data_IF_800999285353
#
_entry.id   IF_800999285353
#
_cell.length_a   1.000
_cell.length_b   1.000
_cell.length_c   1.000
_cell.angle_alpha   90.00
_cell.angle_beta   90.00
_cell.angle_gamma   90.00
#
_symmetry.space_group_name_H-M   'P 1'
#
loop_
_entity.id
_entity.type
_entity.pdbx_description
1 polymer ?
#
# COMPACT_ATOMS: atom_id res chain seq x y z
N UNK A 1 46.16 -4.82 -31.17
CA UNK A 1 45.93 -4.74 -29.80
C UNK A 1 44.84 -3.86 -29.69
N UNK A 2 45.13 -2.30 -30.25
CA UNK A 2 44.11 -1.14 -29.74
C UNK A 2 43.06 -1.14 -30.22
N UNK A 3 42.31 -2.39 -31.31
CA UNK A 3 40.94 -2.27 -32.08
C UNK A 3 40.44 -3.42 -31.19
N UNK A 4 41.08 -4.67 -31.04
CA UNK A 4 40.85 -5.28 -30.10
C UNK A 4 39.97 -4.92 -28.37
N UNK A 5 41.04 -3.85 -27.88
CA UNK A 5 40.70 -3.48 -26.73
C UNK A 5 39.39 -2.68 -26.81
N UNK A 6 39.31 -1.52 -28.15
CA UNK A 6 38.00 -1.26 -28.53
C UNK A 6 36.72 -1.86 -28.22
N UNK A 7 36.72 -2.84 -28.76
CA UNK A 7 35.51 -4.05 -29.13
C UNK A 7 35.59 -4.66 -27.54
N UNK A 8 36.42 -5.20 -27.26
CA UNK A 8 36.17 -5.78 -25.49
C UNK A 8 35.51 -4.40 -24.81
N UNK A 9 35.87 -3.32 -24.68
CA UNK A 9 35.48 -2.21 -23.79
C UNK A 9 34.01 -2.07 -24.56
N UNK A 10 33.73 -1.62 -25.92
CA UNK A 10 32.36 -1.68 -25.96
C UNK A 10 31.38 -2.95 -25.56
N UNK A 11 31.77 -4.28 -26.32
CA UNK A 11 30.71 -5.08 -25.43
C UNK A 11 30.57 -4.76 -24.29
N UNK A 12 31.66 -5.12 -23.04
CA UNK A 12 31.74 -5.03 -21.99
C UNK A 12 30.34 -3.22 -20.99
N UNK A 13 30.51 -2.45 -21.90
CA UNK A 13 29.48 -1.45 -21.89
C UNK A 13 28.04 -1.30 -22.02
N UNK A 14 27.92 -2.69 -23.28
CA UNK A 14 26.72 -3.30 -23.83
C UNK A 14 26.18 -4.05 -22.73
N UNK A 15 26.68 -4.95 -21.93
CA UNK A 15 26.74 -5.96 -21.06
C UNK A 15 26.25 -4.91 -19.76
N UNK A 16 27.13 -4.50 -19.57
CA UNK A 16 26.46 -3.22 -18.19
C UNK A 16 25.46 -2.89 -18.44
N UNK A 17 25.26 -1.58 -19.33
CA UNK A 17 24.02 -1.10 -19.64
C UNK A 17 22.69 -1.79 -19.70
N UNK A 18 23.03 -3.48 -20.18
CA UNK A 18 21.90 -4.57 -20.18
C UNK A 18 21.44 -5.29 -18.52
N UNK A 19 22.80 -5.55 -18.09
CA UNK A 19 22.51 -5.88 -17.04
C UNK A 19 21.97 -4.96 -15.63
N UNK A 20 22.16 -4.07 -15.42
CA UNK A 20 22.00 -2.50 -15.37
C UNK A 20 20.00 -2.13 -15.26
N UNK A 21 19.62 -2.55 -17.08
CA UNK A 21 18.24 -2.84 -16.63
C UNK A 21 17.54 -3.38 -16.47
N UNK A 22 17.88 -4.60 -16.59
CA UNK A 22 17.85 -5.98 -16.11
C UNK A 22 17.50 -5.96 -14.22
N UNK A 23 18.64 -5.27 -13.63
CA UNK A 23 18.27 -5.52 -12.41
C UNK A 23 17.54 -4.42 -11.57
N UNK A 24 17.30 -3.24 -12.30
CA UNK A 24 16.47 -2.06 -11.70
C UNK A 24 15.04 -2.66 -11.92
N UNK A 25 14.66 -3.96 -12.52
CA UNK A 25 13.09 -4.69 -12.87
C UNK A 25 13.47 -5.51 -11.97
N UNK A 26 14.06 -6.28 -10.97
CA UNK A 26 14.14 -7.59 -10.10
C UNK A 26 13.28 -6.43 -8.86
N UNK A 27 11.96 -7.10 -8.58
CA UNK A 27 11.13 -7.17 -7.80
C UNK A 27 11.89 -7.18 -6.18
N UNK A 28 12.09 -6.61 -5.36
CA UNK A 28 12.29 -6.28 -3.99
C UNK A 28 11.92 -7.68 -3.04
N UNK A 29 11.92 -8.58 -3.19
CA UNK A 29 11.10 -9.53 -2.49
C UNK A 29 10.87 -9.26 -1.12
N UNK A 30 9.75 -8.59 -1.14
CA UNK A 30 8.68 -8.23 -0.12
C UNK A 30 8.17 -9.63 0.55
N UNK A 31 8.86 -10.13 1.57
CA UNK A 31 8.14 -11.58 2.16
C UNK A 31 7.08 -11.00 2.84
N UNK A 32 6.82 -10.59 3.63
CA UNK A 32 5.30 -9.91 4.20
C UNK A 32 4.31 -8.44 3.54
N UNK A 33 3.12 -8.35 3.46
CA UNK A 33 2.55 -7.77 2.83
C UNK A 33 1.44 -7.99 3.66
N UNK A 34 0.84 -6.61 4.10
CA UNK A 34 -0.24 -6.18 4.99
C UNK A 34 -0.35 -4.86 5.61
N UNK A 35 -1.59 -4.74 6.57
CA UNK A 35 -1.99 -3.41 6.43
C UNK A 35 -0.70 -2.41 8.05
N UNK A 36 -0.11 -1.69 7.83
CA UNK A 36 0.94 -1.04 8.93
C UNK A 36 0.42 -0.33 9.68
N UNK A 37 -0.80 0.22 9.63
CA UNK A 37 -1.87 0.95 10.32
C UNK A 37 -2.88 0.22 10.74
N UNK A 38 -3.56 0.14 12.02
CA UNK A 38 -3.69 -0.31 13.22
C UNK A 38 -5.70 0.45 13.11
N UNK A 39 -5.36 1.83 12.44
CA UNK A 39 -6.77 2.34 12.76
C UNK A 39 -7.00 3.44 11.79
N UNK A 40 -8.33 3.80 11.47
CA UNK A 40 -8.29 4.44 10.63
C UNK A 40 -8.89 4.65 9.03
N UNK A 41 -9.29 5.37 8.34
CA UNK A 41 -9.47 5.09 7.18
C UNK A 41 -8.52 5.33 6.06
N UNK A 42 -7.67 5.57 6.50
CA UNK A 42 -6.45 6.09 5.54
C UNK A 42 -5.64 4.78 5.73
N UNK A 43 -5.86 3.69 4.43
CA UNK A 43 -4.34 1.92 4.56
C UNK A 43 -3.46 2.62 4.65
N UNK A 44 -2.76 1.88 5.15
CA UNK A 44 -1.23 2.11 5.14
C UNK A 44 -0.86 0.09 4.45
N UNK A 45 -0.54 -0.26 3.46
CA UNK A 45 0.49 -1.24 3.04
C UNK A 45 1.84 -1.64 2.98
N UNK A 46 1.81 -2.51 3.31
CA UNK A 46 3.50 -2.43 3.77
C UNK A 46 4.42 -3.94 4.06
N UNK A 47 5.58 -4.04 4.94
CA UNK A 47 6.48 -5.08 5.56
C UNK A 47 6.08 -5.00 6.82
N UNK A 48 6.19 -3.54 7.37
CA UNK A 48 5.53 -3.50 9.13
C UNK A 48 4.53 -3.79 9.47
N UNK A 49 3.81 -4.76 9.61
CA UNK A 49 2.91 -5.24 9.81
C UNK A 49 2.20 -5.19 11.26
N UNK A 50 2.06 -4.35 12.35
CA UNK A 50 2.00 -4.78 13.64
C UNK A 50 1.45 -6.14 13.95
N UNK A 51 1.99 -6.49 15.13
CA UNK A 51 1.42 -7.76 15.57
C UNK A 51 0.60 -7.97 16.55
N UNK A 52 0.43 -6.67 16.93
CA UNK A 52 -1.26 -6.33 18.14
C UNK A 52 -1.21 -5.12 17.73
N UNK A 53 -2.66 -4.51 17.70
CA UNK A 53 -3.14 -3.18 17.55
C UNK A 53 -3.74 -3.19 18.90
N UNK A 54 -3.83 -1.23 19.06
CA UNK A 54 -4.47 -0.68 20.43
C UNK A 54 -6.09 -1.36 20.15
N UNK A 55 -6.61 -0.64 21.28
CA UNK A 55 -7.81 -1.56 21.40
C UNK A 55 -8.72 0.12 21.62
N UNK A 56 -8.15 0.93 20.99
CA UNK A 56 -8.70 2.48 20.46
C UNK A 56 -9.68 1.99 19.40
N UNK A 57 -10.28 2.66 18.82
CA UNK A 57 -11.57 2.32 18.34
C UNK A 57 -11.70 3.79 17.33
N UNK A 58 -10.61 4.23 16.11
CA UNK A 58 -11.05 5.63 15.32
C UNK A 58 -12.43 4.97 14.28
N UNK A 59 -12.68 6.41 13.43
CA UNK A 59 -13.78 6.56 12.54
C UNK A 59 -13.13 5.85 11.15
N UNK A 60 -14.22 4.67 11.01
CA UNK A 60 -13.45 4.25 9.62
C UNK A 60 -12.83 2.76 9.68
N UNK A 61 -12.48 2.56 11.22
CA UNK A 61 -12.23 1.03 11.50
C UNK A 61 -13.26 0.27 11.15
N UNK A 62 -14.55 0.02 10.80
CA UNK A 62 -15.37 -1.07 10.62
C UNK A 62 -15.42 -1.46 9.11
N UNK A 63 -14.62 -0.14 8.40
CA UNK A 63 -14.39 -0.28 7.21
C UNK A 63 -13.01 -1.67 6.64
N UNK A 64 -12.45 -1.41 7.78
CA UNK A 64 -10.63 -2.20 7.74
C UNK A 64 -11.08 -3.84 7.54
N UNK A 65 -11.94 -4.02 7.65
CA UNK A 65 -13.06 -5.94 7.60
C UNK A 65 -12.80 -5.92 6.14
N UNK A 66 -12.96 -5.10 5.52
CA UNK A 66 -13.00 -4.51 3.84
C UNK A 66 -11.31 -4.70 3.22
N UNK A 67 -10.47 -4.15 3.69
CA UNK A 67 -9.25 -4.15 3.48
C UNK A 67 -8.43 -4.83 2.75
N UNK A 68 -7.37 -5.03 1.71
CA UNK A 68 -6.63 -6.15 1.53
C UNK A 68 -5.59 -5.04 0.99
N UNK A 69 -4.62 -5.94 1.44
CA UNK A 69 -3.15 -5.57 0.76
C UNK A 69 -2.42 -6.83 0.03
N UNK A 70 -2.11 -6.47 -1.38
CA UNK A 70 -1.59 -7.81 -1.88
C UNK A 70 -0.35 -6.79 -2.70
N UNK A 71 1.09 -7.97 -2.78
CA UNK A 71 1.98 -7.38 -3.77
C UNK A 71 1.69 -7.74 -5.28
N UNK A 72 1.79 -6.69 -5.88
CA UNK A 72 1.52 -6.03 -7.22
C UNK A 72 2.55 -5.60 -7.73
N UNK A 73 3.20 -6.42 -8.86
CA UNK A 73 4.67 -6.58 -9.27
C UNK A 73 5.81 -5.74 -8.61
N UNK A 74 5.48 -6.64 -7.53
CA UNK A 74 6.98 -6.16 -6.40
C UNK A 74 6.77 -5.53 -5.25
N UNK A 75 5.30 -4.80 -5.38
CA UNK A 75 5.08 -3.75 -4.53
C UNK A 75 3.69 -3.97 -3.47
N UNK A 76 3.97 -3.85 -2.27
CA UNK A 76 2.90 -4.24 -1.23
C UNK A 76 1.86 -2.70 -1.47
N UNK A 77 0.58 -3.05 -1.90
CA UNK A 77 -0.32 -2.08 -2.01
C UNK A 77 -1.76 -2.57 -1.58
N UNK A 78 -2.39 -1.36 -1.47
CA UNK A 78 -3.99 -1.54 -1.12
C UNK A 78 -4.53 -1.94 -2.21
N UNK A 79 -5.35 -2.79 -2.42
CA UNK A 79 -6.63 -2.82 -3.22
C UNK A 79 -8.08 -2.54 -2.49
N UNK A 80 -8.42 -1.53 -3.24
CA UNK A 80 -9.95 -1.53 -2.69
C UNK A 80 -10.89 -2.37 -3.49
N UNK A 81 -11.88 -3.09 -2.32
CA UNK A 81 -12.74 -3.42 -3.10
C UNK A 81 -13.94 -2.46 -2.99
N UNK A 82 -15.40 -2.97 -4.06
CA UNK A 82 -16.47 -2.06 -3.72
C UNK A 82 -16.85 -2.34 -2.62
N UNK A 83 -16.65 -2.95 -1.22
CA UNK A 83 -17.19 -3.05 -0.41
C UNK A 83 -16.43 -1.88 0.59
N UNK A 84 -15.31 -2.04 0.77
CA UNK A 84 -14.46 -0.62 1.04
C UNK A 84 -14.92 0.45 0.60
N UNK A 85 -15.14 0.57 -1.01
CA UNK A 85 -15.17 1.98 -1.62
C UNK A 85 -16.49 2.55 -0.91
N UNK A 86 -17.46 1.75 -0.93
CA UNK A 86 -19.00 1.82 -0.38
C UNK A 86 -18.47 1.82 1.17
N UNK A 87 -17.89 1.08 2.41
CA UNK A 87 -17.67 1.98 3.43
C UNK A 87 -16.70 3.04 3.82
N UNK A 88 -15.99 3.66 2.62
CA UNK A 88 -15.55 4.79 3.19
C UNK A 88 -16.27 5.90 2.53
N UNK A 89 -16.99 5.64 1.73
CA UNK A 89 -17.98 7.00 1.10
C UNK A 89 -18.93 7.04 2.21
N UNK A 90 -19.56 6.74 3.10
CA UNK A 90 -20.11 6.47 3.71
C UNK A 90 -19.93 6.68 5.14
N UNK A 91 -18.37 6.35 5.55
CA UNK A 91 -18.46 7.21 6.79
C UNK A 91 -17.57 8.55 6.32
N UNK A 92 -17.15 8.79 4.81
CA UNK A 92 -16.74 10.17 4.65
C UNK A 92 -17.88 11.06 4.85
N UNK A 93 -18.51 10.80 4.60
CA UNK A 93 -20.25 11.03 4.33
C UNK A 93 -20.58 11.94 5.80
N UNK A 94 -20.97 10.38 7.09
CA UNK A 94 -20.73 11.08 8.09
C UNK A 94 -19.77 11.77 9.02
N UNK A 95 -18.79 11.71 8.50
CA UNK A 95 -17.40 12.92 8.65
C UNK A 95 -17.75 13.96 8.37
N UNK A 96 -18.00 14.25 7.40
CA UNK A 96 -18.51 15.84 6.88
C UNK A 96 -19.63 16.13 7.36
N UNK A 97 -20.67 15.34 8.07
CA UNK A 97 -21.95 15.53 8.32
C UNK A 97 -22.07 16.37 9.44
N UNK A 98 -20.99 15.28 10.32
CA UNK A 98 -20.83 15.51 11.99
C UNK A 98 -19.26 16.60 12.24
N UNK A 99 -18.56 17.33 11.44
CA UNK A 99 -17.25 17.25 11.46
C UNK A 99 -17.19 18.20 13.23
N UNK A 100 -17.96 18.27 14.09
CA UNK A 100 -17.59 18.52 15.13
C UNK A 100 -18.46 18.04 16.24
N UNK A 101 -19.18 17.10 16.20
CA UNK A 101 -20.35 16.17 16.47
C UNK A 101 -19.70 14.50 16.34
N UNK A 102 -18.35 13.83 17.46
CA UNK A 102 -18.05 12.55 17.13
C UNK A 102 -18.41 11.65 17.06
N UNK A 103 -19.69 11.80 18.45
CA UNK A 103 -20.62 10.98 18.82
C UNK A 103 -21.40 10.53 17.93
N UNK A 104 -22.17 11.60 17.24
CA UNK A 104 -23.14 11.29 15.76
C UNK A 104 -22.35 11.04 14.68
N UNK A 105 -21.04 11.43 14.95
CA UNK A 105 -20.53 10.55 13.29
C UNK A 105 -19.47 8.58 13.64
N UNK A 106 -19.58 8.79 14.90
CA UNK A 106 -19.66 7.38 15.22
C UNK A 106 -20.57 6.74 15.21
N UNK A 107 -22.21 7.45 15.75
CA UNK A 107 -23.32 6.96 15.60
C UNK A 107 -23.83 6.82 14.32
N UNK A 108 -23.30 7.51 13.43
CA UNK A 108 -23.74 7.12 11.89
C UNK A 108 -22.59 6.44 11.10
N UNK A 109 -21.72 5.97 11.84
CA UNK A 109 -20.60 5.06 10.91
C UNK A 109 -21.22 3.68 11.52
N UNK A 110 -22.01 3.45 12.40
CA UNK A 110 -22.57 2.02 13.47
C UNK A 110 -23.45 1.66 12.11
N UNK A 111 -24.16 2.72 11.12
CA UNK A 111 -24.88 2.42 10.22
C UNK A 111 -24.54 2.04 8.41
N UNK A 112 -23.01 2.42 8.29
CA UNK A 112 -22.45 1.75 7.50
C UNK A 112 -22.52 0.57 8.30
#
# INVERSE_FOLDING_TARGET
MKKLLFIVAAVLIVIFIFVSWYTNKLPVSISKCGLENCHGLNLVCGSNIPDVCGMSYQLGDKCRKFANCQIVNGVCQSIKSPEFEKCQSCVNSCNRQYQNKPEEAFSCEAKC
#
